data_IF_353337233495
#
_entry.id   IF_353337233495
#
_cell.length_a   1.000
_cell.length_b   1.000
_cell.length_c   1.000
_cell.angle_alpha   90.00
_cell.angle_beta   90.00
_cell.angle_gamma   90.00
#
_symmetry.space_group_name_H-M   'P 1'
#
loop_
_entity.id
_entity.type
_entity.pdbx_description
1 polymer ?
#
# COMPACT_ATOMS: atom_id res chain seq x y z
N UNK A 1 20.19 20.72 -11.38
CA UNK A 1 19.02 21.94 -10.51
C UNK A 1 18.23 22.44 -11.85
N UNK A 2 17.41 21.80 -12.76
CA UNK A 2 16.73 22.50 -13.67
C UNK A 2 15.73 23.85 -13.23
N UNK A 3 15.77 25.09 -13.34
CA UNK A 3 16.04 26.16 -12.96
C UNK A 3 14.11 26.48 -13.74
N UNK A 4 13.09 25.68 -12.80
CA UNK A 4 11.83 26.03 -13.75
C UNK A 4 11.44 27.12 -14.02
N UNK A 5 10.90 27.67 -14.97
CA UNK A 5 10.57 28.78 -15.29
C UNK A 5 9.41 29.31 -15.18
N UNK A 6 8.87 30.38 -14.45
CA UNK A 6 7.19 30.52 -13.76
C UNK A 6 6.72 30.58 -15.20
N UNK A 7 5.24 30.09 -15.15
CA UNK A 7 3.98 30.25 -16.08
C UNK A 7 4.06 31.93 -16.90
N UNK A 8 4.30 32.88 -15.72
CA UNK A 8 4.28 33.99 -16.20
C UNK A 8 4.97 34.69 -17.34
N UNK A 9 6.22 33.99 -16.78
CA UNK A 9 7.57 34.12 -17.75
C UNK A 9 7.18 33.74 -19.15
N UNK A 10 6.93 32.62 -19.00
CA UNK A 10 6.57 31.37 -19.99
C UNK A 10 5.66 32.30 -21.41
N UNK A 11 4.49 33.10 -20.61
CA UNK A 11 3.53 33.88 -21.10
C UNK A 11 4.18 34.67 -22.06
N UNK A 12 5.10 35.65 -21.21
CA UNK A 12 5.71 36.81 -21.89
C UNK A 12 6.80 36.17 -22.91
N UNK A 13 7.39 35.36 -22.99
CA UNK A 13 8.59 34.28 -23.35
C UNK A 13 7.60 34.48 -25.06
N UNK A 14 6.60 33.70 -24.99
CA UNK A 14 5.98 33.32 -26.30
C UNK A 14 5.13 34.21 -26.95
N UNK A 15 5.07 35.47 -25.89
CA UNK A 15 4.52 36.75 -26.40
C UNK A 15 5.56 37.20 -27.21
N UNK A 16 6.82 37.28 -26.78
CA UNK A 16 7.55 38.21 -27.51
C UNK A 16 8.04 37.50 -28.72
N UNK A 17 8.08 36.27 -28.65
CA UNK A 17 8.44 35.53 -30.10
C UNK A 17 7.51 35.67 -31.08
N UNK A 18 6.39 36.09 -30.46
CA UNK A 18 5.08 36.44 -31.34
C UNK A 18 5.04 37.89 -32.23
N UNK A 19 5.65 38.51 -31.63
CA UNK A 19 6.07 39.83 -31.70
C UNK A 19 4.41 40.77 -31.60
N UNK A 20 4.04 40.36 -30.37
CA UNK A 20 2.39 40.85 -30.09
C UNK A 20 3.14 41.71 -28.82
N UNK A 21 2.22 42.68 -28.99
CA UNK A 21 1.77 43.42 -27.90
C UNK A 21 1.56 43.02 -26.40
N UNK A 22 1.59 43.68 -25.47
CA UNK A 22 0.76 43.27 -24.45
C UNK A 22 -0.43 43.33 -24.28
N UNK A 23 -0.81 44.90 -24.47
CA UNK A 23 -2.26 45.60 -24.92
C UNK A 23 -3.43 44.11 -25.41
N UNK A 24 -2.68 44.19 -26.99
CA UNK A 24 -3.39 43.38 -27.62
C UNK A 24 -3.46 42.00 -27.38
N UNK A 25 -2.37 41.07 -26.54
CA UNK A 25 -2.59 39.95 -25.66
C UNK A 25 -4.01 40.29 -24.57
N UNK A 26 -3.55 41.09 -23.75
CA UNK A 26 -4.57 41.27 -23.04
C UNK A 26 -5.92 41.80 -23.58
N UNK A 27 -6.24 42.19 -24.46
CA UNK A 27 -7.29 42.47 -25.08
C UNK A 27 -8.12 40.94 -25.61
N UNK A 28 -7.35 40.17 -26.57
CA UNK A 28 -7.43 39.06 -26.75
C UNK A 28 -8.11 37.83 -25.72
N UNK A 29 -6.95 38.17 -24.43
CA UNK A 29 -7.57 37.27 -23.17
C UNK A 29 -8.42 37.48 -22.24
N UNK A 30 -9.60 39.31 -23.00
CA UNK A 30 -10.58 39.56 -22.21
C UNK A 30 -10.16 40.12 -20.69
N UNK A 31 -8.77 40.73 -20.61
CA UNK A 31 -8.35 41.07 -19.37
C UNK A 31 -7.50 42.40 -19.49
N UNK A 32 -7.13 42.74 -18.84
CA UNK A 32 -7.01 44.43 -19.02
C UNK A 32 -5.26 44.54 -18.92
N UNK A 33 -4.76 45.50 -19.71
CA UNK A 33 -3.20 45.41 -19.62
C UNK A 33 -2.29 45.39 -18.36
N UNK A 34 -3.18 46.00 -17.29
CA UNK A 34 -2.06 46.24 -15.97
C UNK A 34 -2.66 44.78 -15.02
N UNK A 35 -3.52 43.82 -15.55
CA UNK A 35 -3.59 42.91 -15.09
C UNK A 35 -2.91 41.90 -15.75
N UNK A 36 -2.61 41.88 -17.14
CA UNK A 36 -1.69 40.44 -17.70
C UNK A 36 -0.03 41.48 -17.27
N UNK A 37 -0.12 42.08 -17.11
CA UNK A 37 1.46 43.06 -16.76
C UNK A 37 1.98 42.51 -15.15
N UNK A 38 0.62 41.98 -14.03
CA UNK A 38 1.13 41.38 -13.11
C UNK A 38 1.44 39.86 -13.43
N UNK A 39 1.24 39.45 -14.36
CA UNK A 39 0.61 38.66 -14.53
C UNK A 39 2.19 38.07 -15.13
N UNK A 40 2.54 38.53 -16.56
CA UNK A 40 3.75 38.12 -16.76
C UNK A 40 5.23 37.82 -16.28
N UNK A 41 4.66 39.23 -15.08
CA UNK A 41 5.92 39.10 -14.01
C UNK A 41 5.73 38.33 -12.76
N UNK A 42 4.92 37.70 -12.52
CA UNK A 42 4.45 36.69 -11.82
C UNK A 42 4.08 36.97 -10.28
N UNK A 43 3.95 38.14 -10.42
CA UNK A 43 3.04 39.10 -9.45
C UNK A 43 1.80 38.32 -8.99
N UNK A 44 1.02 37.72 -9.71
CA UNK A 44 -0.42 37.55 -9.97
C UNK A 44 -0.45 36.31 -10.59
N UNK A 45 -1.41 34.93 -9.65
CA UNK A 45 -1.71 33.58 -10.42
C UNK A 45 -2.29 33.62 -11.30
N UNK A 46 -2.19 32.26 -12.46
CA UNK A 46 -3.63 32.77 -13.23
C UNK A 46 -4.32 31.54 -13.41
N UNK A 47 -5.66 31.08 -12.70
CA UNK A 47 -6.67 30.54 -12.96
C UNK A 47 -6.88 29.83 -14.02
N UNK A 48 -6.85 28.53 -14.08
CA UNK A 48 -7.66 27.43 -15.25
C UNK A 48 -7.77 28.06 -16.65
N UNK A 49 -9.25 28.95 -16.29
CA UNK A 49 -10.11 29.16 -17.47
C UNK A 49 -9.49 30.51 -18.10
N UNK A 50 -8.61 31.47 -17.31
CA UNK A 50 -7.30 32.75 -18.10
C UNK A 50 -6.34 32.10 -18.85
N UNK A 51 -5.92 30.67 -18.06
CA UNK A 51 -4.84 30.16 -18.65
C UNK A 51 -5.10 29.63 -19.97
N UNK A 52 -6.59 29.29 -20.30
CA UNK A 52 -6.43 28.47 -21.43
C UNK A 52 -6.97 29.27 -22.90
N UNK A 53 -7.69 30.53 -22.30
CA UNK A 53 -8.03 31.83 -23.17
C UNK A 53 -6.58 32.24 -23.60
N UNK A 54 -5.52 32.49 -23.07
CA UNK A 54 -4.18 32.76 -23.12
C UNK A 54 -3.47 31.74 -23.98
N UNK A 55 -3.62 30.70 -23.78
CA UNK A 55 -3.14 29.70 -24.57
C UNK A 55 -3.57 29.82 -25.99
N UNK A 56 -4.76 29.95 -26.09
CA UNK A 56 -6.13 29.79 -27.34
C UNK A 56 -5.52 30.89 -28.46
N UNK A 57 -5.00 32.75 -27.27
CA UNK A 57 -4.64 34.27 -28.01
C UNK A 57 -2.95 33.94 -28.56
N UNK A 58 -2.27 33.05 -28.13
CA UNK A 58 -1.26 32.63 -28.56
C UNK A 58 -0.42 31.67 -29.06
N UNK A 59 -1.87 30.95 -29.63
CA UNK A 59 -1.77 29.88 -30.34
C UNK A 59 0.10 28.88 -29.95
N UNK A 60 -0.66 28.50 -28.45
CA UNK A 60 0.23 27.49 -28.00
C UNK A 60 -0.66 26.26 -27.38
N UNK A 61 -0.22 25.06 -26.80
CA UNK A 61 -0.91 24.29 -26.26
C UNK A 61 -0.95 24.88 -24.45
N UNK A 62 -2.20 24.92 -24.23
CA UNK A 62 -2.09 25.40 -22.53
C UNK A 62 -1.12 24.05 -21.44
N UNK A 63 -0.70 22.85 -21.75
CA UNK A 63 0.31 22.55 -21.43
C UNK A 63 1.77 23.22 -21.37
N UNK A 64 2.25 24.08 -22.56
CA UNK A 64 3.61 24.21 -22.69
C UNK A 64 3.40 25.76 -21.98
N UNK A 65 2.68 25.94 -21.48
CA UNK A 65 2.22 27.32 -20.75
C UNK A 65 2.47 27.02 -19.03
N UNK A 66 1.43 26.06 -18.94
CA UNK A 66 1.37 25.31 -17.49
C UNK A 66 2.80 25.60 -16.66
N UNK A 67 2.74 25.56 -15.31
CA UNK A 67 3.90 25.37 -14.45
C UNK A 67 3.94 24.05 -14.43
N UNK A 68 5.20 23.26 -14.50
CA UNK A 68 5.07 21.77 -13.72
C UNK A 68 4.99 21.76 -12.41
N UNK A 69 4.15 22.23 -11.92
CA UNK A 69 4.22 22.23 -10.61
C UNK A 69 3.25 21.10 -9.82
N UNK A 70 4.83 20.74 -9.23
CA UNK A 70 4.48 19.20 -8.24
C UNK A 70 3.07 18.35 -8.47
N UNK A 71 3.23 17.39 -9.34
CA UNK A 71 1.83 16.76 -9.61
C UNK A 71 1.96 15.68 -8.92
N UNK A 72 3.01 15.41 -8.03
CA UNK A 72 3.29 14.32 -6.66
C UNK A 72 3.06 14.78 -5.60
N UNK A 73 2.79 16.27 -5.36
CA UNK A 73 2.41 17.10 -4.01
C UNK A 73 0.96 16.99 -4.08
N UNK A 74 -0.17 17.06 -5.61
CA UNK A 74 -1.56 17.51 -5.44
C UNK A 74 -1.61 15.51 -5.24
N UNK A 75 -1.48 14.79 -5.70
CA UNK A 75 -2.22 12.89 -5.66
C UNK A 75 -1.91 13.38 -4.20
N UNK A 76 -0.22 13.64 -3.50
CA UNK A 76 -0.03 13.33 -1.88
C UNK A 76 -1.44 13.92 -1.19
N UNK A 77 -1.92 15.06 -1.46
CA UNK A 77 -2.70 15.43 -0.67
C UNK A 77 -4.02 14.79 -1.27
N UNK A 78 -4.69 14.53 -2.55
CA UNK A 78 -5.50 14.00 -2.72
C UNK A 78 -5.59 12.61 -2.26
N UNK A 79 -4.81 11.84 -1.91
CA UNK A 79 -4.55 10.21 -1.28
C UNK A 79 -5.00 10.56 0.19
N UNK A 80 -4.49 11.84 0.98
CA UNK A 80 -4.34 12.09 1.99
C UNK A 80 -5.96 12.36 2.27
N UNK A 81 -6.40 13.51 1.87
CA UNK A 81 -8.03 13.63 1.85
C UNK A 81 -8.86 12.54 1.50
N UNK A 82 -8.85 11.08 0.98
CA UNK A 82 -9.32 9.99 0.33
C UNK A 82 -9.46 9.54 1.69
N UNK A 83 -7.95 8.96 2.24
CA UNK A 83 -7.79 8.51 3.75
C UNK A 83 -8.37 8.72 4.54
N UNK A 84 -8.84 10.28 4.72
CA UNK A 84 -10.09 10.71 5.47
C UNK A 84 -11.22 10.63 5.61
N UNK A 85 -11.59 9.92 3.98
CA UNK A 85 -13.31 9.92 3.59
C UNK A 85 -13.83 11.04 3.11
N UNK A 86 -12.86 12.17 3.09
CA UNK A 86 -13.17 13.26 2.05
C UNK A 86 -13.93 12.70 0.83
N UNK A 87 -15.02 13.26 0.12
CA UNK A 87 -16.20 12.70 -0.87
C UNK A 87 -15.18 13.14 -2.07
N UNK A 88 -14.91 12.23 -3.40
CA UNK A 88 -14.06 12.56 -4.44
C UNK A 88 -14.68 14.05 -5.35
N UNK A 89 -16.13 14.50 -5.14
CA UNK A 89 -15.77 15.88 -5.98
C UNK A 89 -16.01 17.20 -4.81
N UNK A 90 -15.45 16.85 -3.53
CA UNK A 90 -14.05 17.85 -2.70
C UNK A 90 -13.00 17.65 -2.87
N UNK A 91 -12.31 16.64 -3.81
CA UNK A 91 -10.96 16.39 -3.97
C UNK A 91 -10.26 16.72 -4.99
N UNK A 92 -11.61 17.20 -6.06
CA UNK A 92 -11.13 18.17 -7.24
C UNK A 92 -10.33 19.50 -6.47
N UNK A 93 -10.78 19.47 -5.51
CA UNK A 93 -10.31 21.12 -4.73
C UNK A 93 -8.94 20.67 -4.42
N UNK A 94 -8.09 20.09 -4.46
CA UNK A 94 -7.05 18.95 -3.60
C UNK A 94 -5.71 19.50 -4.16
N UNK A 95 -6.20 20.07 -6.05
CA UNK A 95 -4.69 20.55 -7.20
C UNK A 95 -5.20 21.93 -6.56
N UNK A 96 -5.72 22.88 -6.35
CA UNK A 96 -6.25 24.05 -6.09
C UNK A 96 -5.55 24.46 -4.78
N UNK A 97 -5.73 23.77 -3.89
CA UNK A 97 -5.13 23.56 -1.96
C UNK A 97 -3.45 23.39 -2.30
N UNK A 98 -3.17 22.63 -2.98
CA UNK A 98 -1.50 22.25 -3.17
C UNK A 98 -0.87 23.33 -3.86
N UNK A 99 -1.40 23.87 -5.02
CA UNK A 99 -0.78 25.14 -5.83
C UNK A 99 -1.13 26.15 -5.20
N UNK A 100 -1.96 26.67 -4.33
CA UNK A 100 -2.09 27.81 -3.20
C UNK A 100 -1.70 27.85 -2.27
N UNK A 101 -0.98 26.47 -1.67
CA UNK A 101 -0.64 26.19 -0.21
C UNK A 101 0.12 25.49 -0.08
N UNK A 102 1.34 25.26 -0.84
CA UNK A 102 2.08 24.43 -1.24
C UNK A 102 2.95 23.58 0.26
N UNK A 103 3.75 24.62 1.26
CA UNK A 103 3.87 24.22 2.35
C UNK A 103 2.60 23.80 3.16
N UNK A 104 1.77 23.91 3.05
CA UNK A 104 0.44 23.31 3.98
C UNK A 104 0.41 21.48 3.31
N UNK A 105 0.39 22.16 2.11
CA UNK A 105 0.02 20.44 1.08
C UNK A 105 1.15 19.60 1.62
N UNK A 106 2.49 19.89 1.83
CA UNK A 106 3.50 18.98 2.11
C UNK A 106 3.70 18.27 3.52
N UNK A 107 3.19 19.25 4.67
CA UNK A 107 2.77 19.03 5.58
C UNK A 107 1.73 17.80 5.83
N UNK A 108 0.48 18.18 5.11
CA UNK A 108 -0.99 17.59 5.11
C UNK A 108 -0.23 15.89 4.78
N UNK A 109 0.85 16.01 3.57
CA UNK A 109 1.08 14.67 2.65
C UNK A 109 2.23 13.78 3.88
N UNK A 110 3.27 14.86 3.91
CA UNK A 110 4.31 14.02 5.38
C UNK A 110 3.40 13.66 6.26
N UNK A 111 2.51 13.86 7.00
CA UNK A 111 1.35 13.39 8.08
C UNK A 111 0.47 12.70 7.94
N UNK A 112 -0.20 12.49 6.61
CA UNK A 112 -0.91 10.90 5.71
C UNK A 112 0.71 10.06 6.02
N UNK A 113 1.43 10.17 5.60
CA UNK A 113 2.71 9.12 5.11
C UNK A 113 3.20 8.83 6.33
N UNK A 114 3.23 9.10 7.62
CA UNK A 114 3.61 8.98 8.68
C UNK A 114 2.36 8.52 9.45
N UNK A 115 1.14 8.94 9.40
CA UNK A 115 0.29 7.98 10.01
C UNK A 115 -0.19 6.65 9.17
N UNK A 116 0.13 6.36 8.25
CA UNK A 116 0.31 5.38 7.62
C UNK A 116 1.52 4.25 7.88
N UNK A 117 2.57 4.88 7.64
CA UNK A 117 3.65 4.16 8.75
C UNK A 117 3.39 2.91 10.06
N UNK A 118 2.98 4.45 11.22
CA UNK A 118 1.88 4.27 12.06
C UNK A 118 1.55 2.97 12.34
N UNK A 119 0.37 2.97 11.34
CA UNK A 119 -0.64 1.80 11.12
C UNK A 119 -0.41 0.77 10.88
N UNK A 120 1.08 0.85 9.82
CA UNK A 120 1.57 -0.80 9.73
C UNK A 120 2.80 -1.05 10.79
N UNK A 121 3.36 -0.41 11.52
CA UNK A 121 3.99 -0.93 13.14
C UNK A 121 3.10 -1.10 14.15
N UNK A 122 1.71 -0.94 13.67
CA UNK A 122 0.83 -1.16 14.53
C UNK A 122 0.37 -2.78 14.47
N UNK A 123 -0.37 -2.74 12.91
CA UNK A 123 -0.22 -3.52 12.32
C UNK A 123 0.43 -5.13 12.66
N UNK A 124 2.07 -5.13 11.92
CA UNK A 124 3.16 -6.14 12.06
C UNK A 124 3.38 -5.99 13.85
N UNK A 125 2.81 -4.93 14.50
CA UNK A 125 2.92 -5.61 16.07
C UNK A 125 2.20 -6.77 16.42
N UNK A 126 1.06 -6.52 16.49
CA UNK A 126 -0.27 -6.95 16.28
C UNK A 126 -0.45 -8.32 15.56
N UNK A 127 0.16 -8.50 14.54
CA UNK A 127 0.26 -9.50 13.73
C UNK A 127 1.50 -10.42 14.53
N UNK A 128 2.46 -9.93 14.65
CA UNK A 128 3.40 -11.11 15.56
C UNK A 128 2.71 -10.84 16.89
N UNK A 129 1.94 -10.48 17.55
CA UNK A 129 1.42 -10.79 18.80
C UNK A 129 0.61 -12.33 18.70
N UNK A 130 -0.10 -11.78 17.68
CA UNK A 130 -1.32 -12.80 17.21
C UNK A 130 -0.66 -14.21 16.50
N UNK A 131 0.14 -13.93 16.24
CA UNK A 131 0.96 -15.73 15.88
C UNK A 131 2.20 -16.07 16.43
N UNK A 132 2.01 -15.58 17.95
CA UNK A 132 3.14 -16.35 18.71
C UNK A 132 2.92 -17.40 19.28
N UNK A 133 2.92 -18.56 18.70
CA UNK A 133 2.32 -19.86 19.68
C UNK A 133 3.05 -20.07 20.95
N UNK A 134 3.82 -19.82 21.48
CA UNK A 134 4.48 -19.54 22.79
C UNK A 134 3.22 -18.41 23.54
N UNK A 135 2.81 -17.22 23.11
CA UNK A 135 2.13 -16.40 23.83
C UNK A 135 0.90 -17.59 23.84
N UNK A 136 0.22 -17.49 22.88
CA UNK A 136 -1.30 -18.50 22.93
C UNK A 136 -1.31 -19.46 23.76
N UNK A 137 0.09 -20.14 23.71
CA UNK A 137 -0.18 -21.02 25.28
C UNK A 137 0.28 -20.51 26.55
N UNK A 138 0.59 -19.13 26.81
CA UNK A 138 0.96 -18.59 27.99
C UNK A 138 -0.35 -18.01 28.28
N UNK A 139 -1.10 -17.73 27.51
CA UNK A 139 -2.28 -16.90 27.65
C UNK A 139 -3.39 -17.89 27.96
N UNK A 140 -3.46 -18.97 27.25
CA UNK A 140 -4.49 -20.13 27.89
C UNK A 140 -4.02 -20.66 29.30
N UNK A 141 -2.62 -20.42 29.53
CA UNK A 141 -2.48 -21.15 31.02
C UNK A 141 -2.59 -20.17 31.77
N UNK A 142 -2.81 -18.94 31.74
CA UNK A 142 -3.01 -17.67 32.70
C UNK A 142 -4.49 -17.82 33.16
N UNK A 143 -5.21 -17.64 31.83
CA UNK A 143 -6.53 -17.87 31.84
C UNK A 143 -7.94 -18.98 32.77
N UNK A 144 -6.70 -20.11 32.39
CA UNK A 144 -6.92 -21.43 33.21
C UNK A 144 -6.66 -21.33 34.79
N UNK A 145 -5.54 -20.73 35.55
CA UNK A 145 -5.16 -20.31 36.39
C UNK A 145 -6.24 -19.39 37.05
N UNK A 146 -6.15 -18.22 36.38
CA UNK A 146 -7.92 -17.38 36.74
C UNK A 146 -8.57 -17.58 37.33
N UNK A 147 -9.26 -18.98 36.04
CA UNK A 147 -10.54 -19.39 36.26
C UNK A 147 -10.48 -20.16 37.75
N UNK A 148 -9.34 -21.15 37.76
CA UNK A 148 -9.06 -21.54 39.22
C UNK A 148 -9.00 -21.17 40.35
N UNK A 149 -8.27 -19.79 40.32
CA UNK A 149 -8.23 -19.01 41.46
C UNK A 149 -9.29 -18.24 41.46
N UNK A 150 -10.59 -17.80 40.73
CA UNK A 150 -11.87 -17.37 40.71
C UNK A 150 -12.59 -18.66 41.62
N UNK A 151 -12.77 -19.72 41.09
CA UNK A 151 -13.58 -20.80 41.48
C UNK A 151 -13.46 -21.04 42.85
N UNK A 152 -11.95 -21.32 43.69
CA UNK A 152 -11.39 -21.38 44.60
C UNK A 152 -12.04 -20.67 45.64
N UNK A 153 -11.87 -19.17 45.48
CA UNK A 153 -12.14 -18.08 46.13
C UNK A 153 -13.68 -17.89 46.24
N UNK A 154 -14.77 -17.96 45.24
CA UNK A 154 -15.96 -18.28 45.28
C UNK A 154 -16.17 -19.62 46.15
N UNK A 155 -15.94 -20.32 46.07
CA UNK A 155 -16.10 -21.51 46.81
C UNK A 155 -15.65 -21.16 48.08
N UNK A 156 -14.83 -21.04 48.84
CA UNK A 156 -14.66 -20.32 50.26
C UNK A 156 -15.41 -19.11 50.30
N UNK A 157 -15.75 -18.15 49.57
CA UNK A 157 -17.02 -16.97 50.34
C UNK A 157 -18.23 -17.72 50.15
N UNK A 158 -18.86 -18.39 49.54
CA UNK A 158 -20.01 -18.61 49.22
C UNK A 158 -20.67 -19.97 50.07
N UNK A 159 -19.74 -20.60 50.94
CA UNK A 159 -19.66 -21.99 51.39
C UNK A 159 -19.49 -21.77 53.27
N UNK A 160 -20.74 -21.33 53.81
CA UNK A 160 -20.31 -21.21 55.59
C UNK A 160 -20.59 -22.86 55.93
N UNK A 161 -19.64 -22.55 57.15
CA UNK A 161 -19.27 -23.97 57.68
C UNK A 161 -17.88 -25.13 56.69
N UNK A 162 -17.24 -24.71 56.10
CA UNK A 162 -16.31 -25.68 55.62
C UNK A 162 -15.56 -26.06 57.13
N UNK A 163 -14.87 -27.37 56.98
CA UNK A 163 -14.32 -28.34 57.81
C UNK A 163 -12.97 -27.35 57.77
N UNK A 164 -12.01 -27.58 58.83
CA UNK A 164 -10.61 -26.66 58.84
C UNK A 164 -9.90 -27.60 58.41
N UNK A 165 -9.81 -28.55 57.98
CA UNK A 165 -8.75 -29.66 57.12
C UNK A 165 -8.92 -29.27 55.43
N UNK A 166 -10.60 -29.25 55.05
CA UNK A 166 -10.35 -28.62 54.04
C UNK A 166 -10.51 -27.13 53.57
N UNK A 167 -10.69 -26.31 54.36
CA UNK A 167 -10.21 -24.55 54.37
C UNK A 167 -8.65 -24.59 54.51
N UNK A 168 -7.51 -25.31 55.38
CA UNK A 168 -6.54 -25.62 55.10
C UNK A 168 -5.71 -25.71 53.91
N UNK A 169 -6.39 -26.80 52.85
CA UNK A 169 -6.25 -27.33 51.47
C UNK A 169 -7.03 -26.23 50.54
N UNK A 170 -8.12 -25.77 50.47
CA UNK A 170 -8.38 -24.06 49.95
C UNK A 170 -7.17 -23.19 50.26
N UNK A 171 -7.23 -22.73 50.64
CA UNK A 171 -6.19 -21.53 51.03
C UNK A 171 -4.54 -22.05 50.66
N UNK A 172 -4.35 -23.40 50.49
CA UNK A 172 -2.47 -23.81 50.14
C UNK A 172 -2.98 -23.79 48.69
N UNK A 173 -3.91 -24.47 48.09
CA UNK A 173 -4.09 -24.47 46.41
C UNK A 173 -4.25 -22.83 46.20
N UNK A 174 -5.46 -22.34 46.37
CA UNK A 174 -5.33 -20.49 46.67
C UNK A 174 -3.91 -19.72 46.38
N UNK A 175 -2.87 -20.16 47.51
CA UNK A 175 -1.87 -19.58 47.26
C UNK A 175 -1.28 -19.77 46.22
N UNK A 176 -1.26 -21.63 46.07
CA UNK A 176 -0.28 -22.14 44.96
C UNK A 176 -0.87 -21.57 43.82
N UNK A 177 -2.08 -21.27 43.18
CA UNK A 177 -2.49 -20.68 42.06
C UNK A 177 -2.10 -19.62 41.85
N UNK A 178 -2.18 -18.65 42.82
CA UNK A 178 -1.88 -17.57 42.66
C UNK A 178 -0.58 -16.98 42.35
N UNK A 179 0.23 -17.29 43.30
CA UNK A 179 1.97 -17.26 42.53
C UNK A 179 1.74 -18.18 41.19
N UNK A 180 1.63 -19.08 40.81
CA UNK A 180 1.72 -19.59 39.24
C UNK A 180 1.12 -18.70 38.15
N UNK A 181 0.02 -17.87 38.95
CA UNK A 181 -0.70 -16.70 38.25
C UNK A 181 0.14 -15.33 37.64
N UNK A 182 0.91 -15.02 39.04
CA UNK A 182 2.00 -13.98 39.24
C UNK A 182 3.03 -14.24 38.72
N UNK A 183 3.68 -15.84 38.65
CA UNK A 183 5.13 -16.34 37.84
C UNK A 183 4.65 -15.86 36.23
N UNK A 184 3.32 -17.10 35.72
CA UNK A 184 2.84 -16.67 34.35
C UNK A 184 3.00 -15.11 33.65
N UNK A 185 2.33 -14.35 34.63
CA UNK A 185 2.21 -12.58 34.07
C UNK A 185 3.86 -12.23 34.47
N UNK A 186 4.51 -12.21 34.60
CA UNK A 186 5.79 -12.04 34.81
C UNK A 186 6.25 -12.48 33.88
N UNK A 187 6.50 -13.54 33.12
CA UNK A 187 6.96 -14.61 32.08
C UNK A 187 6.47 -14.34 30.74
N UNK A 188 5.11 -13.34 31.04
CA UNK A 188 4.43 -12.82 29.55
C UNK A 188 4.92 -11.60 29.67
N UNK A 189 5.21 -10.53 30.32
CA UNK A 189 5.95 -9.19 30.42
C UNK A 189 7.35 -9.86 29.72
N UNK A 190 8.27 -10.71 30.21
CA UNK A 190 9.62 -10.70 30.00
C UNK A 190 9.42 -11.05 28.41
N UNK A 191 8.20 -11.70 28.29
CA UNK A 191 8.14 -12.31 26.22
C UNK A 191 8.44 -11.25 25.74
N UNK A 192 7.46 -10.10 26.23
CA UNK A 192 6.91 -8.88 25.05
C UNK A 192 8.23 -8.12 25.24
N UNK A 193 8.89 -7.88 26.44
CA UNK A 193 10.38 -7.15 26.24
C UNK A 193 11.24 -7.83 25.52
N UNK A 194 11.76 -8.90 25.47
CA UNK A 194 12.23 -9.92 24.47
C UNK A 194 12.00 -9.49 23.02
N UNK A 195 10.54 -9.75 22.77
CA UNK A 195 10.01 -9.60 21.30
C UNK A 195 10.41 -8.09 20.99
N UNK A 196 10.02 -7.19 21.77
CA UNK A 196 10.08 -5.66 21.08
C UNK A 196 11.51 -5.30 21.19
N UNK A 197 12.59 -5.95 21.45
CA UNK A 197 14.16 -5.95 21.77
C UNK A 197 14.64 -6.67 20.33
N UNK A 198 14.29 -8.02 20.32
CA UNK A 198 14.34 -8.68 18.65
C UNK A 198 13.62 -8.00 17.41
N UNK A 199 12.62 -7.40 17.75
CA UNK A 199 12.32 -6.33 16.47
C UNK A 199 13.17 -5.78 15.53
N UNK A 200 14.39 -4.96 15.87
CA UNK A 200 15.54 -4.91 15.04
C UNK A 200 16.64 -5.20 14.85
N UNK A 201 16.97 -7.05 14.76
CA UNK A 201 17.96 -7.20 14.74
C UNK A 201 18.13 -8.26 13.43
N UNK A 202 16.66 -8.89 13.57
CA UNK A 202 17.01 -10.89 12.76
C UNK A 202 15.53 -10.27 12.02
N UNK A 203 15.23 -9.70 10.66
CA UNK A 203 14.39 -9.54 9.86
C UNK A 203 15.20 -11.33 8.73
N UNK A 204 14.04 -11.82 7.72
CA UNK A 204 14.11 -12.31 7.41
C UNK A 204 15.08 -11.59 5.61
N UNK A 205 15.73 -12.61 5.18
CA UNK A 205 16.37 -11.51 4.01
C UNK A 205 14.93 -11.28 3.20
N UNK A 206 14.00 -12.12 3.17
CA UNK A 206 13.12 -11.46 2.31
C UNK A 206 12.05 -10.68 2.86
N UNK A 207 11.76 -10.36 4.08
CA UNK A 207 11.43 -9.07 4.79
C UNK A 207 12.15 -8.15 4.63
N UNK A 208 13.66 -8.16 4.51
CA UNK A 208 14.30 -6.77 4.69
C UNK A 208 14.27 -6.40 3.18
N UNK A 209 14.01 -7.51 2.40
CA UNK A 209 13.67 -7.03 1.11
C UNK A 209 12.28 -6.65 0.84
N UNK A 210 11.20 -6.89 1.38
CA UNK A 210 9.86 -6.10 1.62
C UNK A 210 10.25 -4.65 2.18
N UNK A 211 10.53 -4.70 3.20
CA UNK A 211 10.67 -3.40 3.98
C UNK A 211 11.70 -2.67 3.10
N UNK A 212 12.44 -2.91 2.49
CA UNK A 212 13.23 -2.09 1.11
C UNK A 212 12.50 -1.59 -0.03
N UNK A 213 11.53 -2.76 0.11
CA UNK A 213 11.06 -2.23 -1.16
C UNK A 213 9.57 -0.95 -0.92
N UNK A 214 9.44 -1.08 0.69
CA UNK A 214 7.85 -0.56 0.63
C UNK A 214 8.34 1.31 1.17
N UNK A 215 9.71 1.04 1.43
CA UNK A 215 10.15 2.31 2.27
C UNK A 215 10.69 3.02 1.01
N UNK A 216 10.68 2.86 -0.41
CA UNK A 216 11.07 3.49 -1.35
C UNK A 216 9.86 3.47 -2.55
N UNK A 217 8.43 2.92 -1.60
CA UNK A 217 7.20 3.16 -2.61
C UNK A 217 7.12 1.95 -3.40
N UNK A 218 7.99 1.07 -3.63
CA UNK A 218 8.11 0.15 -4.97
C UNK A 218 8.50 0.40 -6.12
N UNK A 219 8.83 1.86 -6.53
CA UNK A 219 9.69 2.52 -7.58
C UNK A 219 10.79 3.25 -7.49
N UNK A 220 11.44 2.47 -8.46
CA UNK A 220 12.97 3.50 -8.73
C UNK A 220 13.11 4.44 -9.82
N UNK A 221 13.33 5.28 -10.01
CA UNK A 221 13.21 6.57 -11.35
C UNK A 221 14.49 6.11 -11.43
N UNK A 222 15.38 5.70 -11.13
CA UNK A 222 16.87 5.25 -12.05
C UNK A 222 16.75 4.11 -12.60
N UNK A 223 16.01 3.08 -12.13
CA UNK A 223 16.08 2.30 -13.06
C UNK A 223 15.05 2.85 -14.68
N UNK A 224 14.27 3.47 -14.63
CA UNK A 224 13.84 3.81 -16.06
C UNK A 224 14.69 5.04 -16.54
N UNK A 225 16.25 5.51 -16.10
CA UNK A 225 16.35 6.43 -16.46
C UNK A 225 18.01 5.73 -17.23
N UNK A 226 18.29 4.76 -16.06
CA UNK A 226 20.27 4.17 -15.92
C UNK A 226 19.67 2.58 -16.39
N UNK A 227 18.84 1.69 -15.89
CA UNK A 227 18.01 0.58 -16.23
C UNK A 227 18.93 -0.21 -15.22
N UNK A 228 19.58 -1.35 -15.75
CA UNK A 228 19.97 -2.02 -14.43
C UNK A 228 21.12 -1.95 -14.00
N UNK A 229 22.07 -0.68 -14.63
CA UNK A 229 23.31 0.25 -13.99
C UNK A 229 23.22 0.93 -12.64
N UNK A 230 21.72 0.97 -12.34
CA UNK A 230 21.33 1.74 -11.25
C UNK A 230 21.38 0.88 -10.32
N UNK A 231 21.44 -0.73 -10.12
CA UNK A 231 21.04 -1.15 -9.10
C UNK A 231 21.86 -1.39 -8.28
N UNK A 232 23.13 -1.47 -8.18
CA UNK A 232 24.46 -1.87 -7.24
C UNK A 232 24.49 -0.08 -6.40
N UNK A 233 23.97 0.75 -6.93
CA UNK A 233 23.82 1.94 -5.95
C UNK A 233 22.67 1.73 -5.24
N UNK A 234 21.67 1.42 -5.77
CA UNK A 234 20.09 1.47 -5.06
C UNK A 234 20.10 0.67 -3.80
N UNK A 235 20.73 -0.49 -4.11
CA UNK A 235 21.18 -1.68 -3.43
C UNK A 235 21.95 -1.53 -2.30
N UNK A 236 22.94 -0.66 -1.78
CA UNK A 236 24.33 -0.42 -1.05
C UNK A 236 23.82 -0.68 -0.34
N UNK A 237 22.77 0.20 0.37
CA UNK A 237 22.63 0.66 2.08
C UNK A 237 21.55 -0.81 2.69
N UNK A 238 21.42 -1.89 1.58
CA UNK A 238 21.40 -3.04 2.44
C UNK A 238 22.49 -4.07 2.90
N UNK A 239 22.69 -4.17 4.28
CA UNK A 239 23.32 -4.59 5.19
C UNK A 239 23.93 -6.36 4.70
N UNK A 240 22.69 -7.11 4.84
CA UNK A 240 22.47 -8.32 4.76
C UNK A 240 22.71 -8.63 3.26
N UNK A 241 23.61 -9.62 3.01
CA UNK A 241 24.08 -9.95 1.34
C UNK A 241 23.00 -10.37 0.81
N UNK A 242 22.31 -11.86 1.33
CA UNK A 242 21.44 -12.40 0.91
C UNK A 242 20.34 -11.73 0.54
N UNK A 243 19.54 -10.54 1.41
CA UNK A 243 18.87 -9.75 1.27
C UNK A 243 19.37 -8.67 -0.03
N UNK A 244 20.40 -8.58 0.17
CA UNK A 244 21.05 -7.37 -1.29
C UNK A 244 20.85 -8.04 -2.47
N UNK A 245 21.57 -9.18 -2.31
CA UNK A 245 21.16 -10.26 -4.14
C UNK A 245 19.72 -10.47 -3.84
N UNK A 246 18.82 -10.60 -3.04
CA UNK A 246 17.47 -10.92 -3.72
C UNK A 246 16.87 -9.56 -3.85
N UNK A 247 16.92 -8.51 -3.11
CA UNK A 247 16.43 -7.21 -3.79
C UNK A 247 17.34 -6.63 -5.54
N UNK A 248 18.07 -7.07 -5.56
CA UNK A 248 18.98 -7.15 -6.87
C UNK A 248 18.37 -7.49 -7.83
N UNK A 249 17.59 -8.68 -7.71
CA UNK A 249 17.22 -9.71 -8.62
C UNK A 249 15.23 -8.88 -8.94
N UNK A 250 14.79 -8.96 -7.94
CA UNK A 250 14.02 -7.83 -8.09
C UNK A 250 13.85 -6.24 -8.44
N UNK A 251 14.79 -6.09 -8.44
CA UNK A 251 15.25 -4.19 -9.47
C UNK A 251 15.64 -4.95 -10.73
N UNK A 252 16.33 -6.23 -11.21
CA UNK A 252 16.71 -6.52 -12.74
C UNK A 252 15.04 -6.58 -12.94
N UNK A 253 14.52 -7.48 -12.61
CA UNK A 253 13.32 -7.20 -13.41
C UNK A 253 12.59 -6.26 -13.57
N UNK A 254 12.32 -5.65 -12.54
CA UNK A 254 12.05 -4.10 -12.78
C UNK A 254 12.40 -3.30 -13.81
N UNK A 255 13.62 -3.53 -13.84
CA UNK A 255 14.27 -2.75 -14.92
C UNK A 255 14.21 -3.29 -16.39
N UNK A 256 14.21 -4.59 -16.64
CA UNK A 256 13.83 -5.34 -17.91
C UNK A 256 12.40 -4.89 -18.36
N UNK A 257 11.03 -4.82 -17.41
CA UNK A 257 10.13 -4.75 -17.70
C UNK A 257 9.90 -3.08 -17.45
N UNK A 258 10.93 -2.11 -17.52
CA UNK A 258 10.64 -0.86 -17.41
C UNK A 258 11.25 0.21 -19.24
N UNK A 259 12.43 -1.28 -19.65
CA UNK A 259 12.90 -1.30 -20.92
C UNK A 259 11.99 -1.67 -22.10
N UNK A 260 11.05 -3.14 -21.69
CA UNK A 260 10.37 -3.47 -22.84
C UNK A 260 8.74 -2.29 -22.46
N UNK A 261 8.22 -1.88 -21.61
CA UNK A 261 7.42 -0.83 -21.40
C UNK A 261 7.04 0.33 -20.82
N UNK A 262 7.92 1.53 -21.35
CA UNK A 262 8.00 3.02 -20.68
C UNK A 262 6.84 3.58 -19.64
N UNK A 263 7.45 3.92 -19.19
CA UNK A 263 6.18 5.01 -18.06
C UNK A 263 5.47 6.02 -18.95
N UNK A 264 5.88 6.61 -19.58
CA UNK A 264 4.92 7.53 -20.57
C UNK A 264 3.40 6.39 -20.78
N UNK A 265 3.92 5.15 -21.43
CA UNK A 265 2.98 4.86 -22.25
C UNK A 265 1.74 4.14 -21.16
N UNK A 266 2.78 3.46 -19.94
CA UNK A 266 1.94 3.34 -18.59
C UNK A 266 0.52 4.30 -17.99
N UNK A 267 1.69 5.80 -17.71
CA UNK A 267 0.80 6.84 -17.84
C UNK A 267 -0.20 7.20 -18.47
N UNK A 268 -0.37 7.22 -19.04
CA UNK A 268 -1.49 7.21 -20.64
C UNK A 268 -2.69 6.17 -20.84
N UNK A 269 -2.21 5.07 -19.77
CA UNK A 269 -3.49 3.81 -20.03
C UNK A 269 -3.84 4.27 -19.10
N UNK A 270 -5.48 3.87 -19.34
CA UNK A 270 -6.41 3.91 -18.02
C UNK A 270 -6.76 2.40 -17.59
N UNK A 271 -6.81 1.40 -18.54
CA UNK A 271 -7.22 -0.34 -18.39
C UNK A 271 -6.02 -1.01 -18.72
N UNK A 272 -5.91 -2.42 -18.15
CA UNK A 272 -4.65 -3.11 -18.67
C UNK A 272 -4.60 -3.62 -19.97
N UNK A 273 -5.74 -3.60 -20.48
CA UNK A 273 -6.05 -4.09 -22.24
C UNK A 273 -5.64 -2.78 -22.88
N UNK A 274 -5.04 -1.98 -22.82
CA UNK A 274 -4.21 -0.64 -23.47
C UNK A 274 -2.84 -0.92 -24.06
N UNK A 275 -2.47 -1.99 -22.59
CA UNK A 275 -1.15 -1.96 -22.90
C UNK A 275 -0.85 -3.06 -23.25
N UNK A 276 -1.36 -3.88 -23.71
CA UNK A 276 -1.15 -5.55 -23.69
C UNK A 276 -0.60 -5.29 -25.19
N UNK A 277 -0.96 -4.81 -26.29
CA UNK A 277 -0.63 -4.62 -27.72
C UNK A 277 1.23 -4.58 -27.74
N UNK A 278 1.58 -3.34 -26.52
CA UNK A 278 2.53 -2.22 -26.57
C UNK A 278 3.85 -3.52 -25.90
N UNK A 279 3.09 -4.67 -24.95
CA UNK A 279 3.53 -5.65 -23.80
C UNK A 279 3.98 -6.47 -24.85
N UNK A 280 3.79 -6.77 -25.89
CA UNK A 280 3.68 -7.71 -27.09
C UNK A 280 3.08 -9.30 -26.45
N UNK A 281 2.05 -8.98 -25.66
CA UNK A 281 0.85 -9.84 -25.07
C UNK A 281 1.32 -10.47 -23.82
N UNK A 282 2.31 -9.42 -23.60
CA UNK A 282 2.87 -9.96 -21.93
C UNK A 282 2.02 -9.47 -20.86
N UNK A 283 0.63 -10.30 -20.73
CA UNK A 283 -0.27 -9.78 -19.76
C UNK A 283 0.41 -9.23 -18.32
N UNK A 284 1.36 -10.49 -17.71
CA UNK A 284 1.83 -10.13 -16.44
C UNK A 284 2.91 -8.77 -16.76
N UNK A 285 3.82 -8.95 -17.45
CA UNK A 285 4.44 -7.65 -17.34
C UNK A 285 3.70 -6.22 -17.47
N UNK A 286 2.53 -6.19 -17.88
CA UNK A 286 1.29 -5.00 -17.79
C UNK A 286 0.97 -4.96 -16.40
N UNK A 287 0.65 -5.83 -15.94
CA UNK A 287 -0.27 -5.64 -14.70
C UNK A 287 1.25 -5.32 -13.48
N UNK A 288 2.48 -5.62 -13.64
CA UNK A 288 3.52 -5.49 -12.86
C UNK A 288 3.74 -3.66 -13.49
N UNK A 289 3.95 -3.34 -14.10
CA UNK A 289 4.42 -2.44 -14.74
C UNK A 289 3.47 -1.34 -14.30
N UNK A 290 2.05 -1.58 -14.68
CA UNK A 290 0.38 -0.83 -13.77
C UNK A 290 1.05 -0.40 -12.28
N UNK A 291 0.80 -1.67 -11.91
CA UNK A 291 1.41 -1.62 -10.60
C UNK A 291 2.37 -1.18 -9.76
N UNK A 292 3.65 -1.22 -10.21
CA UNK A 292 4.31 -0.17 -9.76
C UNK A 292 4.64 0.82 -10.51
N UNK A 293 4.31 1.51 -11.54
CA UNK A 293 4.04 3.26 -11.71
C UNK A 293 3.45 3.67 -11.10
N UNK A 294 1.71 3.62 -11.20
CA UNK A 294 0.38 3.68 -10.55
C UNK A 294 0.26 3.67 -8.76
N UNK A 295 0.34 5.11 -8.17
CA UNK A 295 0.71 4.73 -6.68
C UNK A 295 -0.69 4.63 -5.98
N UNK A 296 -1.88 4.38 -7.40
CA UNK A 296 -3.51 4.28 -6.89
C UNK A 296 -3.64 2.98 -7.11
N UNK A 297 -2.71 1.69 -6.88
CA UNK A 297 -2.33 0.39 -7.17
C UNK A 297 -1.92 -0.63 -6.49
N UNK A 298 -2.77 -1.45 -6.63
CA UNK A 298 -1.92 -2.58 -5.44
C UNK A 298 -1.21 -3.88 -6.58
N UNK A 299 -0.43 -3.87 -5.95
CA UNK A 299 0.45 -5.33 -6.72
C UNK A 299 0.68 -6.26 -6.12
N UNK A 300 -0.04 -8.13 -6.53
CA UNK A 300 0.52 -8.97 -5.33
C UNK A 300 0.90 -10.19 -6.65
N UNK A 301 2.00 -10.34 -6.36
CA UNK A 301 3.26 -11.35 -6.97
C UNK A 301 2.84 -12.68 -6.48
N UNK A 302 2.72 -14.11 -6.77
CA UNK A 302 2.50 -15.40 -6.22
C UNK A 302 3.18 -15.84 -6.59
N UNK A 303 4.27 -17.20 -5.98
CA UNK A 303 4.19 -18.43 -6.85
C UNK A 303 3.16 -19.11 -7.05
N UNK A 304 3.65 -20.42 -7.77
CA UNK A 304 2.84 -21.81 -7.41
C UNK A 304 2.42 -22.79 -5.70
N UNK A 305 3.41 -22.43 -5.29
CA UNK A 305 3.36 -22.55 -3.61
C UNK A 305 2.17 -21.86 -2.82
N UNK A 306 1.39 -20.55 -3.58
CA UNK A 306 0.94 -19.40 -2.53
C UNK A 306 1.63 -18.42 -1.87
N UNK A 307 2.99 -18.75 -1.93
CA UNK A 307 3.93 -18.10 -1.12
C UNK A 307 3.66 -16.52 -2.11
N UNK A 308 3.75 -15.66 -1.49
CA UNK A 308 3.48 -14.06 -1.93
C UNK A 308 4.92 -13.57 -1.78
N UNK A 309 5.16 -13.09 -3.06
CA UNK A 309 6.87 -13.00 -3.52
C UNK A 309 7.20 -10.98 -3.58
N UNK A 310 5.82 -10.94 -3.97
CA UNK A 310 5.85 -8.98 -4.12
C UNK A 310 4.88 -8.64 -3.48
N UNK A 311 4.25 -7.28 -2.76
CA UNK A 311 3.37 -7.17 -1.84
C UNK A 311 3.25 -5.90 -2.24
N UNK A 312 3.01 -5.20 -3.27
CA UNK A 312 2.85 -3.84 -3.16
C UNK A 312 1.35 -3.22 -2.53
N UNK A 313 1.69 -2.56 -0.87
CA UNK A 313 0.01 -2.10 -0.91
C UNK A 313 -0.59 -0.91 -1.93
N UNK A 314 -1.82 -1.19 -1.18
CA UNK A 314 -2.60 0.00 -2.06
C UNK A 314 -3.68 0.56 -0.85
N UNK A 315 -3.92 2.00 -0.67
CA UNK A 315 -5.04 2.63 0.84
C UNK A 315 -6.34 1.99 0.23
N UNK A 316 -6.67 1.12 1.33
CA UNK A 316 -7.73 0.60 1.54
C UNK A 316 -8.11 -1.16 1.05
N UNK A 317 -6.83 -1.28 0.92
CA UNK A 317 -6.95 -2.92 0.33
C UNK A 317 -5.89 -3.68 1.31
N UNK A 318 -6.15 -4.14 2.46
CA UNK A 318 -5.34 -4.89 3.32
C UNK A 318 -4.18 -5.92 3.20
N UNK A 319 -3.47 -5.86 2.45
CA UNK A 319 -2.25 -7.08 2.49
C UNK A 319 -1.61 -7.70 3.40
N UNK A 320 -1.71 -8.84 3.91
CA UNK A 320 -1.01 -9.02 4.93
C UNK A 320 0.62 -9.56 4.73
N UNK A 321 1.11 -8.39 6.09
CA UNK A 321 2.78 -8.92 6.15
C UNK A 321 3.27 -10.37 5.63
N UNK A 322 2.72 -11.29 6.27
CA UNK A 322 3.13 -12.62 6.80
C UNK A 322 2.08 -13.56 6.20
N UNK A 323 2.03 -14.34 5.72
CA UNK A 323 1.70 -15.37 4.87
C UNK A 323 0.73 -15.04 3.52
N UNK A 324 0.05 -15.89 3.50
CA UNK A 324 -0.65 -16.23 1.80
C UNK A 324 -1.93 -15.43 1.41
N UNK A 325 -2.57 -14.61 2.82
CA UNK A 325 -3.67 -13.83 2.54
C UNK A 325 -5.11 -14.43 2.52
N UNK A 326 -6.03 -14.17 1.56
CA UNK A 326 -7.38 -15.23 1.72
C UNK A 326 -7.12 -15.92 0.68
N UNK A 327 -7.95 -17.08 0.59
CA UNK A 327 -7.37 -18.21 -0.62
C UNK A 327 -8.55 -17.70 -1.84
N UNK A 328 -9.16 -16.98 -1.69
CA UNK A 328 -10.26 -16.50 -2.43
C UNK A 328 -10.07 -15.16 -3.58
N UNK A 329 -8.70 -15.21 -3.23
CA UNK A 329 -8.15 -13.69 -4.13
C UNK A 329 -8.08 -14.64 -5.61
N UNK A 330 -8.02 -13.75 -6.52
CA UNK A 330 -7.81 -14.04 -8.16
C UNK A 330 -6.54 -14.58 -8.36
N UNK A 331 -5.14 -13.49 -7.75
CA UNK A 331 -3.98 -14.43 -8.15
C UNK A 331 -3.91 -16.03 -8.03
N UNK A 332 -4.83 -16.40 -6.89
CA UNK A 332 -4.35 -17.93 -6.78
C UNK A 332 -5.37 -18.85 -7.79
N UNK A 333 -6.57 -18.40 -8.00
CA UNK A 333 -7.10 -18.57 -9.34
C UNK A 333 -6.46 -18.92 -10.65
N UNK A 334 -6.08 -17.67 -10.72
CA UNK A 334 -4.86 -17.63 -11.73
C UNK A 334 -3.68 -18.75 -11.95
N UNK A 335 -3.23 -19.14 -11.02
CA UNK A 335 -2.39 -20.34 -11.26
C UNK A 335 -2.73 -21.99 -11.37
N UNK A 336 -4.07 -21.89 -11.20
CA UNK A 336 -5.16 -22.87 -11.53
C UNK A 336 -5.20 -22.92 -13.22
N UNK A 337 -5.19 -21.90 -13.63
CA UNK A 337 -5.45 -21.88 -15.16
C UNK A 337 -4.30 -20.66 -16.22
N UNK A 338 -2.73 -20.76 -15.88
CA UNK A 338 -1.57 -20.57 -16.36
C UNK A 338 -2.30 -19.99 -18.03
N UNK A 339 -2.04 -18.96 -18.06
CA UNK A 339 -2.10 -18.22 -19.48
C UNK A 339 -3.12 -17.46 -19.45
N UNK A 340 -4.38 -18.39 -18.97
CA UNK A 340 -6.07 -17.79 -18.89
C UNK A 340 -5.80 -16.50 -18.00
N UNK A 341 -6.35 -15.49 -18.23
CA UNK A 341 -6.85 -13.95 -17.53
C UNK A 341 -7.70 -14.20 -16.64
N UNK A 342 -7.79 -13.59 -15.55
CA UNK A 342 -8.50 -13.38 -14.46
C UNK A 342 -9.12 -11.92 -14.53
N UNK A 343 -10.27 -11.59 -14.81
CA UNK A 343 -10.82 -10.35 -14.54
C UNK A 343 -12.56 -10.44 -13.64
N UNK A 344 -12.01 -10.28 -12.30
CA UNK A 344 -13.41 -10.13 -11.44
C UNK A 344 -12.95 -8.85 -10.34
N UNK A 345 -14.95 -8.51 -10.31
CA UNK A 345 -14.78 -7.38 -9.01
C UNK A 345 -14.49 -8.18 -7.60
N UNK A 346 -14.12 -7.56 -6.71
CA UNK A 346 -13.61 -8.74 -5.20
C UNK A 346 -14.47 -7.19 -4.01
N UNK A 347 -15.19 -7.61 -2.97
CA UNK A 347 -15.16 -7.01 -2.11
C UNK A 347 -14.35 -7.26 -0.61
N UNK A 348 -14.06 -6.35 -0.07
CA UNK A 348 -13.51 -6.48 1.00
C UNK A 348 -14.55 -6.08 2.29
N UNK A 349 -14.16 -6.74 3.31
CA UNK A 349 -15.17 -7.11 4.71
C UNK A 349 -15.34 -5.53 5.22
N UNK A 350 -14.80 -4.17 4.56
CA UNK A 350 -15.10 -3.14 4.80
C UNK A 350 -16.39 -2.42 3.92
N UNK A 351 -16.57 -3.32 2.63
CA UNK A 351 -17.86 -3.47 1.43
C UNK A 351 -16.90 -2.45 0.48
N UNK A 352 -15.59 -2.25 0.77
CA UNK A 352 -15.10 -1.70 -0.79
C UNK A 352 -14.81 -2.59 -1.63
N UNK A 353 -15.46 -2.09 -2.76
CA UNK A 353 -15.27 -2.99 -4.61
C UNK A 353 -13.68 -2.66 -4.85
N UNK A 354 -13.06 -3.52 -5.82
CA UNK A 354 -12.00 -3.89 -6.22
C UNK A 354 -11.79 -4.56 -7.81
N UNK A 355 -11.87 -3.54 -8.73
CA UNK A 355 -11.52 -4.14 -9.96
C UNK A 355 -10.10 -5.07 -10.20
N UNK A 356 -10.14 -6.62 -10.14
CA UNK A 356 -8.80 -7.68 -10.20
C UNK A 356 -8.37 -7.95 -11.00
N UNK A 357 -7.38 -7.92 -11.87
CA UNK A 357 -7.15 -8.15 -12.86
C UNK A 357 -5.36 -9.41 -12.70
N UNK A 358 -5.49 -10.77 -13.04
CA UNK A 358 -4.49 -11.63 -12.40
C UNK A 358 -4.36 -12.62 -13.38
N UNK A 359 -3.06 -12.45 -14.07
CA UNK A 359 -2.74 -14.13 -15.05
C UNK A 359 -1.47 -14.98 -14.00
N UNK A 360 -1.38 -15.63 -14.59
CA UNK A 360 -0.10 -16.57 -13.97
C UNK A 360 0.57 -17.02 -15.59
N UNK A 361 2.18 -16.74 -15.84
CA UNK A 361 2.80 -16.43 -16.49
C UNK A 361 3.94 -17.38 -16.38
N UNK A 362 4.77 -18.02 -17.08
CA UNK A 362 6.43 -19.03 -16.92
C UNK A 362 7.26 -17.34 -16.39
N UNK A 363 8.24 -17.48 -15.82
CA UNK A 363 9.58 -16.42 -15.15
C UNK A 363 10.08 -16.30 -16.31
N UNK A 364 10.40 -17.51 -17.62
CA UNK A 364 11.05 -17.56 -18.43
C UNK A 364 10.66 -18.20 -19.45
N UNK A 365 10.93 -18.57 -20.73
CA UNK A 365 10.65 -19.35 -21.98
C UNK A 365 10.98 -20.77 -21.32
N UNK A 366 9.79 -21.71 -22.13
CA UNK A 366 9.72 -22.97 -21.73
C UNK A 366 10.60 -23.70 -22.74
N UNK A 367 11.07 -25.30 -22.69
CA UNK A 367 11.58 -25.63 -23.36
C UNK A 367 10.82 -27.29 -22.64
N UNK A 368 10.53 -28.09 -24.12
CA UNK A 368 9.78 -29.51 -24.03
C UNK A 368 10.43 -30.44 -22.95
N UNK A 369 11.50 -29.81 -22.22
CA UNK A 369 12.82 -31.23 -21.03
C UNK A 369 12.19 -29.64 -19.82
N UNK A 370 11.80 -29.04 -19.99
CA UNK A 370 12.51 -27.65 -18.55
C UNK A 370 11.04 -27.95 -17.42
N UNK A 371 11.96 -27.77 -16.71
CA UNK A 371 10.63 -27.64 -15.49
C UNK A 371 10.23 -25.80 -15.42
N UNK A 372 9.00 -26.15 -15.46
CA UNK A 372 8.44 -24.90 -15.81
C UNK A 372 7.67 -23.86 -13.95
N UNK A 373 8.70 -22.47 -13.61
CA UNK A 373 8.76 -22.12 -12.71
C UNK A 373 7.43 -21.08 -13.19
N UNK A 374 6.07 -21.09 -12.43
CA UNK A 374 5.30 -19.98 -12.32
C UNK A 374 5.17 -18.78 -11.55
N UNK A 375 5.04 -17.98 -12.38
CA UNK A 375 4.12 -16.19 -11.19
C UNK A 375 2.76 -16.07 -11.64
N UNK A 376 2.17 -15.97 -10.57
CA UNK A 376 0.68 -15.32 -10.67
C UNK A 376 1.16 -13.88 -10.20
N UNK A 377 0.51 -12.82 -10.84
CA UNK A 377 0.22 -11.48 -10.76
C UNK A 377 -0.39 -11.22 -10.81
N UNK A 378 -1.05 -10.32 -9.51
CA UNK A 378 -2.33 -9.35 -9.61
C UNK A 378 -2.44 -7.74 -9.77
N UNK A 379 -3.16 -7.33 -9.66
CA UNK A 379 -3.31 -5.97 -9.83
C UNK A 379 -4.74 -6.05 -9.39
N UNK A 380 -4.72 -4.50 -8.56
CA UNK A 380 -5.70 -4.19 -7.40
C UNK A 380 -6.19 -2.93 -8.41
N UNK A 381 -7.41 -2.47 -8.24
CA UNK A 381 -7.26 -0.83 -9.03
C UNK A 381 -8.75 -0.69 -8.48
N UNK A 382 -9.36 0.35 -6.90
CA UNK A 382 -10.12 0.61 -6.69
C UNK A 382 -11.61 0.92 -7.53
N UNK A 383 -13.00 0.63 -7.40
CA UNK A 383 -13.99 0.92 -7.62
C UNK A 383 -14.82 1.04 -7.13
N UNK A 384 -15.75 2.20 -7.97
CA UNK A 384 -17.28 2.50 -7.57
C UNK A 384 -17.80 1.34 -6.90
N UNK A 385 -18.87 0.98 -5.89
CA UNK A 385 -20.01 -0.19 -5.69
C UNK A 385 -20.63 -0.50 -7.46
N UNK A 386 -20.26 -1.48 -7.89
CA UNK A 386 -20.58 -1.97 -9.13
C UNK A 386 -21.17 -3.34 -9.32
N UNK A 387 -22.23 -3.38 -8.91
CA UNK A 387 -23.24 -4.81 -8.93
C UNK A 387 -22.34 -5.90 -7.98
N UNK A 388 -22.54 -7.06 -8.52
CA UNK A 388 -22.02 -8.71 -7.56
C UNK A 388 -21.11 -8.34 -7.82
N UNK A 389 -19.86 -8.86 -6.64
CA UNK A 389 -18.76 -8.89 -5.96
C UNK A 389 -18.27 -9.45 -5.26
N UNK A 390 -17.15 -10.86 -5.72
CA UNK A 390 -16.86 -11.69 -4.87
C UNK A 390 -16.46 -11.20 -3.67
N UNK A 391 -16.82 -12.25 -2.85
CA UNK A 391 -16.20 -11.52 -0.93
C UNK A 391 -14.90 -11.89 -0.78
N UNK A 392 -14.49 -11.39 -0.64
CA UNK A 392 -12.48 -11.61 0.38
C UNK A 392 -12.48 -10.94 1.23
N UNK A 393 -10.62 -11.54 1.80
CA UNK A 393 -10.92 -10.59 3.13
C UNK A 393 -8.92 -10.22 3.03
N UNK A 394 -8.53 -10.09 4.11
CA UNK A 394 -7.20 -9.17 4.68
C UNK A 394 -6.30 -11.06 4.72
N UNK A 395 -7.17 -12.16 5.27
CA UNK A 395 -6.25 -13.60 5.56
C UNK A 395 -7.60 -13.92 6.63
N UNK A 396 -7.18 -15.27 6.64
CA UNK A 396 -8.23 -16.33 7.71
C UNK A 396 -8.27 -15.59 9.12
N UNK A 397 -7.34 -15.52 9.76
CA UNK A 397 -6.97 -15.31 11.44
C UNK A 397 -7.69 -13.65 11.13
N UNK A 398 -7.64 -13.32 10.45
CA UNK A 398 -8.17 -11.53 10.75
C UNK A 398 -9.11 -10.78 9.86
N UNK A 399 -10.37 -12.05 9.14
CA UNK A 399 -11.55 -11.63 8.70
C UNK A 399 -12.22 -12.10 9.35
N UNK A 400 -12.95 -11.00 9.30
CA UNK A 400 -14.49 -10.36 10.21
C UNK A 400 -15.65 -11.54 9.47
N UNK A 401 -15.82 -11.94 8.06
CA UNK A 401 -16.79 -12.47 7.37
C UNK A 401 -16.95 -13.52 8.54
N UNK A 402 -18.17 -13.93 8.46
CA UNK A 402 -18.92 -15.25 9.42
C UNK A 402 -18.94 -16.23 7.95
N UNK A 403 -19.01 -17.78 8.39
CA UNK A 403 -19.50 -18.65 7.42
C UNK A 403 -18.81 -18.66 6.34
N UNK A 404 -17.63 -18.25 6.15
CA UNK A 404 -17.08 -18.28 4.37
C UNK A 404 -16.53 -19.79 4.63
N UNK A 405 -16.94 -20.26 3.60
CA UNK A 405 -16.27 -21.89 3.67
C UNK A 405 -14.95 -22.39 3.20
N UNK A 406 -14.15 -21.13 2.65
CA UNK A 406 -12.50 -20.94 2.40
C UNK A 406 -12.14 -20.85 3.75
N UNK A 407 -12.41 -20.77 5.11
CA UNK A 407 -11.85 -20.46 5.69
C UNK A 407 -10.68 -21.61 6.40
N UNK A 408 -9.57 -21.06 6.47
CA UNK A 408 -8.44 -22.15 7.16
C UNK A 408 -8.35 -22.30 8.69
N UNK A 409 -8.67 -21.12 9.19
CA UNK A 409 -8.50 -20.27 10.60
C UNK A 409 -9.00 -19.90 11.02
N UNK A 410 -9.75 -20.26 12.41
CA UNK A 410 -10.61 -19.24 13.21
C UNK A 410 -10.10 -17.85 13.41
N UNK A 411 -11.24 -16.67 13.09
CA UNK A 411 -10.93 -15.04 13.24
C UNK A 411 -10.50 -15.21 14.67
N UNK A 412 -9.67 -14.23 14.70
CA UNK A 412 -9.52 -13.31 16.20
C UNK A 412 -10.94 -12.60 16.24
N UNK A 413 -11.32 -11.70 15.49
CA UNK A 413 -12.31 -10.90 15.23
C UNK A 413 -13.50 -11.64 15.41
N UNK A 414 -14.15 -12.89 15.18
CA UNK A 414 -15.34 -13.23 15.31
C UNK A 414 -15.63 -13.93 16.73
N UNK A 415 -14.99 -13.44 17.73
CA UNK A 415 -15.58 -14.01 18.71
C UNK A 415 -16.16 -13.16 20.05
N UNK A 416 -16.65 -11.90 19.67
CA UNK A 416 -16.46 -10.92 20.57
C UNK A 416 -18.22 -10.66 20.90
N UNK A 417 -18.99 -11.48 20.46
CA UNK A 417 -20.57 -12.02 20.22
C UNK A 417 -20.67 -12.57 21.02
N UNK A 418 -20.90 -12.61 22.60
CA UNK A 418 -21.64 -13.71 23.94
C UNK A 418 -22.64 -12.65 24.51
#
# INVERSE_FOLDING_TARGET
MTRHVPTGSRIRERRLSLSVKQTDLAARAGISPSYLNLIEHNRRAIGGGLLTRLAEALDVDRAALAEDGDAALVAAVEAAGAARGIAPRALEDAGDLARRFPEWGRVIAAQAEAMAAQARTIEAMADRLSHDPTLADAMHELLSTVSVVRSTASILAQTPGIDRNWLGRFHANLDADSRRLADGAEAMVALFDRQASRGADHLLPSEAVSRFLDAHGHRFDALETNGPAAIPDLVAGIDDPAARAMAAEVLARDAEDAARLPVAAVLAATEPDDLIAAAGGDMALVLRRMGIVDPGRGLVVADASGALVRRKPVAGFALPVVGAGCPLWPVFAALGQPGRPVATTVETPDGAQWRAHAVAAPLAPQTFGGMAVMRATMLLTRVGMQGAADPVGPGCRVCPREGCAARREPSVLSGRGS
#
